data_IF_334666856325
#
_entry.id   IF_334666856325
#
_cell.length_a   1.000
_cell.length_b   1.000
_cell.length_c   1.000
_cell.angle_alpha   90.00
_cell.angle_beta   90.00
_cell.angle_gamma   90.00
#
_symmetry.space_group_name_H-M   'P 1'
#
loop_
_entity.id
_entity.type
_entity.pdbx_description
1 polymer ?
#
# COMPACT_ATOMS: atom_id res chain seq x y z
N UNK A 1 -4.70 -28.70 4.01
CA UNK A 1 -3.49 -28.94 3.76
C UNK A 1 -3.31 -29.66 2.51
N UNK A 2 -2.71 -29.43 1.59
CA UNK A 2 -2.56 -30.58 0.02
C UNK A 2 -2.08 -31.40 0.19
N UNK A 3 -2.74 -32.64 0.53
CA UNK A 3 -1.97 -33.87 0.38
C UNK A 3 -1.00 -34.74 -0.76
N UNK A 4 -1.80 -34.20 -1.91
CA UNK A 4 -1.08 -34.78 -3.03
C UNK A 4 0.56 -34.12 -3.03
N UNK A 5 1.03 -33.62 -2.39
CA UNK A 5 2.52 -33.51 -2.37
C UNK A 5 3.07 -34.63 -1.95
N UNK A 6 2.37 -35.63 -0.97
CA UNK A 6 3.08 -36.38 -0.15
C UNK A 6 3.46 -37.04 -1.75
N UNK A 7 3.21 -37.70 -2.91
CA UNK A 7 3.35 -38.57 -4.13
C UNK A 7 5.07 -38.30 -4.32
N UNK A 8 5.50 -37.28 -4.02
CA UNK A 8 6.85 -36.80 -4.43
C UNK A 8 7.85 -36.88 -3.28
N UNK A 9 7.47 -37.77 -2.11
CA UNK A 9 7.98 -37.92 -1.20
C UNK A 9 8.68 -36.55 0.10
N UNK A 10 7.44 -36.01 -0.50
CA UNK A 10 7.92 -34.65 0.81
C UNK A 10 6.35 -34.53 1.54
N UNK A 11 6.91 -34.72 2.93
CA UNK A 11 5.86 -34.70 4.19
C UNK A 11 5.06 -33.14 3.99
N UNK A 12 3.53 -33.32 3.98
CA UNK A 12 2.76 -32.23 4.44
C UNK A 12 2.56 -31.44 6.03
N UNK A 13 3.15 -30.49 5.97
CA UNK A 13 3.37 -30.04 7.42
C UNK A 13 2.07 -28.58 7.50
N UNK A 14 1.84 -28.72 8.52
CA UNK A 14 0.28 -27.95 9.14
C UNK A 14 1.16 -25.92 9.01
N UNK A 15 1.13 -25.52 7.84
CA UNK A 15 1.82 -24.18 7.85
C UNK A 15 0.50 -22.84 8.30
N UNK A 16 0.71 -22.30 9.59
CA UNK A 16 0.03 -20.58 9.55
C UNK A 16 -0.36 -20.31 8.16
N UNK A 17 -1.77 -20.27 8.14
CA UNK A 17 -2.35 -19.32 7.45
C UNK A 17 -1.85 -17.74 7.59
N UNK A 18 -0.52 -17.04 6.34
CA UNK A 18 -0.17 -16.18 7.00
C UNK A 18 -1.62 -15.01 5.94
N UNK A 19 -2.05 -14.47 6.32
CA UNK A 19 -3.00 -13.68 6.15
C UNK A 19 -2.62 -12.21 5.49
N UNK A 20 -2.32 -11.93 3.76
CA UNK A 20 -1.82 -10.51 3.99
C UNK A 20 -2.44 -9.39 4.36
N UNK A 21 -1.86 -8.46 5.34
CA UNK A 21 -2.32 -7.06 5.77
C UNK A 21 -2.67 -5.96 4.76
N UNK A 22 -3.98 -5.62 4.55
CA UNK A 22 -4.17 -4.82 3.21
C UNK A 22 -4.19 -3.67 4.02
N UNK A 23 -3.47 -3.19 4.51
CA UNK A 23 -3.37 -2.00 5.07
C UNK A 23 -2.39 -0.74 4.20
N UNK A 24 -2.39 0.28 3.97
CA UNK A 24 -1.57 1.37 2.95
C UNK A 24 -0.86 2.16 4.17
N UNK A 25 0.68 1.52 4.51
CA UNK A 25 1.27 2.30 5.28
C UNK A 25 1.97 3.27 4.54
N UNK A 26 2.00 4.44 4.98
CA UNK A 26 2.53 5.91 4.18
C UNK A 26 3.63 6.36 5.26
N UNK A 27 4.50 5.48 5.85
CA UNK A 27 5.77 6.05 6.99
C UNK A 27 6.74 5.88 5.76
N UNK A 28 6.59 4.82 5.03
CA UNK A 28 7.91 4.28 4.42
C UNK A 28 8.29 5.28 2.91
N UNK A 29 9.33 5.26 2.55
CA UNK A 29 9.75 6.19 1.45
C UNK A 29 8.74 6.28 0.37
N UNK A 30 8.28 4.86 -0.09
CA UNK A 30 7.48 4.77 -1.11
C UNK A 30 5.90 5.18 -0.74
N UNK A 31 5.62 5.60 0.33
CA UNK A 31 4.33 6.11 1.68
C UNK A 31 4.52 7.61 1.44
N UNK A 32 6.27 8.32 0.97
CA UNK A 32 6.13 9.74 1.34
C UNK A 32 6.14 10.00 -0.47
N UNK A 33 6.45 9.35 -0.88
CA UNK A 33 6.15 9.36 -2.53
C UNK A 33 5.07 9.80 -3.35
N UNK A 34 4.34 8.92 -2.69
CA UNK A 34 2.92 8.57 -2.91
C UNK A 34 1.95 10.38 -2.34
N UNK A 35 2.36 10.56 -1.02
CA UNK A 35 1.83 11.70 -0.50
C UNK A 35 2.45 13.31 -1.43
N UNK A 36 3.66 12.93 -2.05
CA UNK A 36 4.06 14.18 -2.48
C UNK A 36 3.70 14.13 -3.99
N UNK A 37 3.25 13.06 -4.78
CA UNK A 37 2.86 13.38 -6.10
C UNK A 37 1.80 13.27 -5.95
N UNK A 38 0.37 13.20 -5.00
CA UNK A 38 -0.90 13.60 -4.68
C UNK A 38 -1.27 14.63 -4.33
N UNK A 39 -0.14 15.54 -3.49
CA UNK A 39 -0.59 16.88 -3.03
C UNK A 39 -0.21 17.69 -4.19
N UNK A 40 1.39 17.01 -5.10
CA UNK A 40 1.92 18.39 -6.61
C UNK A 40 0.67 18.66 -7.47
N UNK A 41 -0.41 16.61 -7.90
CA UNK A 41 -1.32 17.00 -8.07
C UNK A 41 -2.40 18.10 -8.00
N UNK A 42 -3.26 18.04 -6.65
CA UNK A 42 -3.84 18.67 -5.87
C UNK A 42 -3.47 19.96 -6.08
N UNK A 43 -2.58 20.30 -5.86
CA UNK A 43 -2.13 21.88 -5.64
C UNK A 43 -1.97 22.70 -7.16
N UNK A 44 -1.64 21.71 -7.86
CA UNK A 44 -2.15 22.20 -9.79
C UNK A 44 -3.12 22.55 -10.17
N UNK A 45 -4.33 21.43 -9.67
CA UNK A 45 -5.65 21.66 -10.23
C UNK A 45 -6.80 22.64 -9.49
N UNK A 46 -6.19 23.11 -8.20
CA UNK A 46 -7.00 23.66 -7.44
C UNK A 46 -5.55 24.93 -7.35
N UNK A 47 -5.20 25.73 -8.14
CA UNK A 47 -4.47 26.73 -8.06
C UNK A 47 -5.08 27.80 -7.22
N UNK A 48 -6.40 28.81 -7.73
CA UNK A 48 -7.32 29.45 -7.38
C UNK A 48 -7.63 29.42 -5.84
N UNK A 49 -7.80 28.18 -5.35
CA UNK A 49 -8.47 27.99 -4.07
C UNK A 49 -7.24 27.88 -3.39
N UNK A 50 -6.25 27.72 -3.84
CA UNK A 50 -5.36 27.61 -2.63
C UNK A 50 -4.36 29.17 -2.80
N UNK A 51 -4.16 29.59 -3.16
CA UNK A 51 -4.14 30.88 -3.59
C UNK A 51 -5.18 31.94 -2.74
N UNK A 52 -6.26 31.69 -2.74
CA UNK A 52 -7.58 32.61 -1.95
C UNK A 52 -7.40 31.83 -0.56
N UNK A 53 -6.73 30.96 -0.26
CA UNK A 53 -6.71 30.84 1.12
C UNK A 53 -5.19 31.49 2.10
N UNK A 54 -4.49 31.21 0.67
CA UNK A 54 -3.54 31.84 1.62
C UNK A 54 -3.82 33.42 1.48
N UNK A 55 -4.28 33.95 0.95
CA UNK A 55 -4.84 35.57 1.10
C UNK A 55 -5.75 35.83 2.00
N UNK A 56 -6.13 35.01 2.61
CA UNK A 56 -6.78 35.11 3.71
C UNK A 56 -6.25 34.99 5.44
#
# INVERSE_FOLDING_TARGET
>A
MNTKIEVYGVKAVKRPKVVASKQLDLSGESGQQIVKSETKLVLRTHKRTFKKLADM
#
